data_IF_701196201142
#
_entry.id   IF_701196201142
#
_cell.length_a   1.000
_cell.length_b   1.000
_cell.length_c   1.000
_cell.angle_alpha   90.00
_cell.angle_beta   90.00
_cell.angle_gamma   90.00
#
_symmetry.space_group_name_H-M   'P 1'
#
loop_
_entity.id
_entity.type
_entity.pdbx_description
1 polymer ?
#
# COMPACT_ATOMS: atom_id res chain seq x y z
N UNK A 1 -8.58 45.25 -24.20
CA UNK A 1 -8.41 45.66 -23.46
C UNK A 1 -7.54 43.75 -22.61
N UNK A 2 -8.39 43.08 -23.03
CA UNK A 2 -8.88 41.47 -22.50
C UNK A 2 -7.10 40.88 -22.58
N UNK A 3 -6.17 41.06 -23.98
CA UNK A 3 -5.41 40.14 -23.74
C UNK A 3 -3.89 40.62 -23.11
N UNK A 4 -4.01 41.67 -22.82
CA UNK A 4 -3.18 42.15 -21.95
C UNK A 4 -3.10 41.54 -20.15
N UNK A 5 -4.35 41.39 -19.67
CA UNK A 5 -4.77 40.89 -18.47
C UNK A 5 -4.45 39.38 -18.35
N UNK A 6 -4.63 38.49 -19.75
CA UNK A 6 -3.84 37.55 -19.49
C UNK A 6 -2.49 37.10 -19.46
N UNK A 7 -1.59 37.87 -20.44
CA UNK A 7 -0.56 38.11 -20.28
C UNK A 7 0.43 37.67 -18.52
N UNK A 8 -0.15 39.23 -17.77
CA UNK A 8 0.32 39.64 -16.61
C UNK A 8 0.09 38.45 -15.31
N UNK A 9 -1.20 37.24 -15.79
CA UNK A 9 -1.49 36.22 -14.71
C UNK A 9 -0.61 34.94 -15.31
N UNK A 10 -0.24 34.92 -16.49
CA UNK A 10 0.69 34.08 -16.98
C UNK A 10 1.67 34.28 -16.27
N UNK A 11 2.58 35.08 -16.25
CA UNK A 11 3.79 35.57 -15.63
C UNK A 11 4.17 35.41 -14.34
N UNK A 12 2.72 35.57 -13.76
CA UNK A 12 3.05 35.53 -12.55
C UNK A 12 2.81 33.86 -11.97
N UNK A 13 2.35 33.07 -12.44
CA UNK A 13 2.26 31.22 -12.46
C UNK A 13 2.99 31.10 -12.63
N UNK A 14 3.67 31.24 -13.71
CA UNK A 14 5.39 31.02 -14.02
C UNK A 14 6.63 31.87 -13.26
N UNK A 15 6.40 32.57 -12.44
CA UNK A 15 7.07 32.97 -11.58
C UNK A 15 7.29 32.06 -10.13
N UNK A 16 6.32 31.74 -10.01
CA UNK A 16 5.70 30.72 -8.82
C UNK A 16 6.39 29.58 -8.88
N UNK A 17 6.00 28.86 -10.41
CA UNK A 17 6.43 27.54 -10.90
C UNK A 17 7.93 27.45 -10.54
N UNK A 18 8.57 28.65 -11.33
CA UNK A 18 10.28 28.70 -10.93
C UNK A 18 10.38 28.94 -9.75
N UNK A 19 9.26 29.02 -8.64
CA UNK A 19 10.57 29.63 -7.38
C UNK A 19 10.27 27.85 -6.70
N UNK A 20 9.19 27.20 -7.47
CA UNK A 20 9.32 25.95 -6.66
C UNK A 20 9.37 25.01 -7.87
N UNK A 21 10.52 24.51 -7.63
CA UNK A 21 11.12 23.48 -8.74
C UNK A 21 9.63 22.06 -8.84
N UNK A 22 9.13 22.01 -7.47
CA UNK A 22 8.34 20.83 -7.44
C UNK A 22 6.61 21.30 -7.79
N UNK A 23 6.38 22.06 -8.19
CA UNK A 23 5.11 22.84 -8.98
C UNK A 23 5.24 22.85 -10.44
N UNK A 24 3.97 21.47 -11.00
CA UNK A 24 4.03 21.77 -12.05
C UNK A 24 2.37 21.72 -12.65
N UNK A 25 2.01 21.90 -13.60
CA UNK A 25 0.79 22.07 -14.13
C UNK A 25 0.20 20.29 -14.49
N UNK A 26 -1.28 20.33 -13.58
CA UNK A 26 -1.74 19.13 -13.24
C UNK A 26 -1.88 18.64 -14.56
N UNK A 27 -2.10 19.37 -16.07
CA UNK A 27 -1.90 18.64 -17.44
C UNK A 27 -0.53 18.17 -17.51
N UNK A 28 0.50 18.33 -17.11
CA UNK A 28 2.06 17.64 -17.26
C UNK A 28 2.28 16.79 -16.57
N UNK A 29 1.64 16.39 -15.37
CA UNK A 29 1.10 15.37 -14.42
C UNK A 29 0.71 13.96 -14.77
N UNK A 30 0.13 14.36 -15.96
CA UNK A 30 -1.04 12.78 -16.70
C UNK A 30 -0.15 11.97 -17.10
N UNK A 31 1.11 12.42 -18.07
CA UNK A 31 2.17 11.51 -18.50
C UNK A 31 2.39 10.21 -17.40
N UNK A 32 2.81 11.06 -16.45
CA UNK A 32 3.44 9.88 -15.54
C UNK A 32 2.17 8.53 -15.25
N UNK A 33 1.19 9.00 -14.71
CA UNK A 33 0.29 8.16 -14.35
C UNK A 33 -0.30 7.55 -15.28
N UNK A 34 -0.45 7.47 -16.37
CA UNK A 34 -1.12 7.15 -17.74
C UNK A 34 -0.63 5.66 -17.96
N UNK A 35 1.07 5.64 -18.05
CA UNK A 35 1.67 4.66 -17.75
C UNK A 35 2.12 3.56 -16.13
N UNK A 36 1.36 4.27 -15.31
CA UNK A 36 1.82 3.24 -14.00
C UNK A 36 1.07 1.83 -13.86
N UNK A 37 1.78 0.57 -13.93
CA UNK A 37 1.28 -0.51 -13.41
C UNK A 37 0.05 -0.23 -12.24
N UNK A 38 -0.83 -1.49 -12.60
CA UNK A 38 -1.71 -1.60 -11.80
C UNK A 38 -1.99 -2.96 -11.43
N UNK A 39 -2.09 -3.24 -9.98
CA UNK A 39 -2.51 -4.45 -9.33
C UNK A 39 -3.95 -4.88 -9.51
N UNK A 40 -4.42 -5.81 -10.42
CA UNK A 40 -5.81 -5.81 -10.46
C UNK A 40 -6.59 -6.60 -9.29
N UNK A 41 -7.29 -6.89 -9.09
CA UNK A 41 -8.37 -7.54 -7.96
C UNK A 41 -8.96 -8.74 -8.78
N UNK A 42 -9.27 -10.35 -8.20
CA UNK A 42 -10.48 -11.20 -9.37
C UNK A 42 -11.34 -10.54 -9.16
N UNK A 43 -12.06 -9.72 -7.90
CA UNK A 43 -13.10 -9.26 -8.31
C UNK A 43 -13.43 -8.24 -9.70
N UNK A 44 -14.40 -8.18 -10.49
CA UNK A 44 -14.80 -7.03 -11.08
C UNK A 44 -15.70 -5.95 -10.63
N UNK A 45 -15.63 -5.99 -9.31
CA UNK A 45 -16.33 -4.75 -8.72
C UNK A 45 -15.60 -4.14 -8.58
N UNK A 46 -14.57 -4.81 -7.49
CA UNK A 46 -13.08 -3.88 -6.56
C UNK A 46 -12.37 -3.31 -7.79
N UNK A 47 -12.41 -3.95 -9.31
CA UNK A 47 -11.49 -3.10 -10.54
C UNK A 47 -12.07 -1.64 -10.71
N UNK A 48 -13.70 -2.06 -10.90
CA UNK A 48 -14.78 -1.08 -11.17
C UNK A 48 -14.92 0.24 -10.49
N UNK A 49 -15.26 0.09 -8.76
CA UNK A 49 -14.99 0.57 -7.61
C UNK A 49 -13.37 1.73 -8.03
N UNK A 50 -12.43 1.06 -7.58
CA UNK A 50 -11.02 1.53 -7.72
C UNK A 50 -10.23 1.78 -8.94
N UNK A 51 -11.16 1.82 -10.15
CA UNK A 51 -10.23 1.89 -11.71
C UNK A 51 -9.30 1.27 -11.84
N UNK A 52 -9.67 -0.11 -11.63
CA UNK A 52 -8.59 -0.74 -12.15
C UNK A 52 -8.12 -1.39 -11.18
N UNK A 53 -7.73 -1.53 -10.10
CA UNK A 53 -7.10 -2.10 -9.10
C UNK A 53 -6.17 -1.19 -8.35
N UNK A 54 -5.03 -1.57 -7.70
CA UNK A 54 -4.23 -0.91 -6.86
C UNK A 54 -3.16 -0.02 -7.80
N UNK A 55 -3.37 1.31 -8.07
CA UNK A 55 -2.00 1.63 -8.91
C UNK A 55 -0.50 1.23 -7.95
N UNK A 56 0.42 0.69 -8.62
CA UNK A 56 1.85 0.61 -7.85
C UNK A 56 2.49 2.01 -7.19
N UNK A 57 3.07 1.48 -6.51
CA UNK A 57 3.42 2.70 -5.25
C UNK A 57 2.61 3.37 -4.60
N UNK A 58 1.68 2.91 -4.59
CA UNK A 58 -0.24 3.84 -4.01
C UNK A 58 -0.11 2.80 -2.78
N UNK A 59 -0.58 3.30 -1.83
CA UNK A 59 -1.39 2.74 -0.46
C UNK A 59 -2.91 2.40 -1.03
N UNK A 60 -3.93 1.45 -0.73
CA UNK A 60 -5.32 1.38 -0.29
C UNK A 60 -5.38 1.07 0.97
N UNK A 61 -6.47 2.27 1.47
CA UNK A 61 -7.07 1.86 2.54
C UNK A 61 -8.20 1.19 2.52
N UNK A 62 -8.70 -0.07 3.31
CA UNK A 62 -9.92 -0.95 3.79
C UNK A 62 -10.19 -0.69 5.20
N UNK A 63 -11.21 0.01 5.27
CA UNK A 63 -12.27 0.32 6.20
C UNK A 63 -13.60 -0.29 6.04
N UNK A 64 -14.09 -0.75 7.75
CA UNK A 64 -15.38 -1.56 7.75
C UNK A 64 -15.20 -1.70 9.18
N UNK A 65 -16.43 -2.81 9.46
CA UNK A 65 -16.74 -3.54 10.42
C UNK A 65 -15.83 -4.21 10.59
N UNK A 66 -15.78 -5.22 11.83
CA UNK A 66 -15.03 -6.80 11.98
C UNK A 66 -16.23 -7.39 10.79
N UNK A 67 -14.95 -8.93 10.39
CA UNK A 67 -15.84 -9.34 9.81
C UNK A 67 -16.34 -8.83 8.11
N UNK A 68 -16.23 -7.76 8.11
CA UNK A 68 -16.94 -7.24 6.99
C UNK A 68 -16.24 -7.76 5.66
N UNK A 69 -14.81 -8.50 5.47
CA UNK A 69 -14.26 -9.15 4.52
C UNK A 69 -12.74 -8.52 4.02
N UNK A 70 -12.62 -7.46 4.75
CA UNK A 70 -11.15 -6.46 4.77
C UNK A 70 -9.83 -7.33 4.24
N UNK A 71 -9.65 -8.35 4.83
CA UNK A 71 -8.60 -8.75 5.15
C UNK A 71 -8.86 -10.28 3.75
N UNK A 72 -10.08 -10.56 3.51
CA UNK A 72 -10.22 -11.28 2.19
C UNK A 72 -10.06 -10.60 0.89
N UNK A 73 -10.55 -9.19 1.08
CA UNK A 73 -10.12 -8.27 0.09
C UNK A 73 -8.57 -8.05 -0.49
N UNK A 74 -7.75 -8.05 1.02
CA UNK A 74 -6.07 -7.95 0.58
C UNK A 74 -5.72 -9.34 0.12
N UNK A 75 -6.10 -10.39 0.99
CA UNK A 75 -5.52 -11.90 0.28
C UNK A 75 -6.11 -12.06 -1.40
N UNK A 76 -7.03 -11.96 -1.89
CA UNK A 76 -7.44 -11.53 -3.27
C UNK A 76 -5.83 -11.12 -4.23
N UNK A 77 -6.31 -9.47 -3.84
CA UNK A 77 -4.85 -8.77 -4.29
C UNK A 77 -3.45 -9.31 -3.94
N UNK A 78 -3.34 -10.37 -3.03
CA UNK A 78 -1.97 -10.69 -3.01
C UNK A 78 -2.10 -12.10 -3.90
N UNK A 79 -3.04 -12.49 -4.43
CA UNK A 79 -2.87 -13.36 -4.86
C UNK A 79 -2.61 -13.34 -6.84
N UNK A 80 -3.74 -12.44 -6.92
CA UNK A 80 -2.92 -11.68 -8.14
C UNK A 80 -1.71 -11.49 -8.17
N UNK A 81 -1.15 -10.30 -7.00
CA UNK A 81 0.30 -9.86 -6.86
C UNK A 81 1.42 -11.32 -7.50
N UNK A 82 1.14 -12.55 -6.76
CA UNK A 82 1.53 -13.71 -6.95
C UNK A 82 1.85 -14.21 -8.29
N UNK A 83 0.02 -14.52 -8.86
CA UNK A 83 -0.05 -14.87 -10.11
C UNK A 83 1.09 -13.73 -11.26
N UNK A 84 1.66 -12.77 -10.88
CA UNK A 84 2.05 -11.28 -11.70
C UNK A 84 3.51 -12.06 -11.31
N UNK A 85 4.37 -12.95 -10.85
CA UNK A 85 5.70 -13.28 -10.40
C UNK A 85 6.09 -12.55 -8.88
N UNK A 86 4.96 -11.46 -8.40
CA UNK A 86 5.71 -10.84 -7.09
C UNK A 86 5.35 -12.13 -6.07
N UNK A 87 5.58 -11.12 -4.67
CA UNK A 87 5.38 -11.73 -3.47
C UNK A 87 5.13 -10.80 -2.55
N UNK A 88 4.27 -11.19 -1.66
CA UNK A 88 3.97 -10.60 -0.47
C UNK A 88 4.17 -10.72 0.55
N UNK A 89 4.44 -9.20 1.57
CA UNK A 89 5.22 -9.21 2.51
C UNK A 89 3.31 -8.71 3.89
N UNK A 90 3.05 -9.95 4.11
CA UNK A 90 1.82 -9.10 5.05
C UNK A 90 2.13 -9.07 6.95
N UNK A 91 2.03 -7.90 7.34
CA UNK A 91 1.95 -8.22 9.23
C UNK A 91 0.45 -8.18 9.18
N UNK A 92 0.67 -8.99 10.52
CA UNK A 92 -0.57 -10.16 11.17
C UNK A 92 -0.53 -9.31 12.63
N UNK A 93 -0.89 -7.95 12.51
CA UNK A 93 -0.89 -7.51 13.97
C UNK A 93 -2.20 -8.38 15.12
N UNK A 94 -3.03 -8.86 14.31
CA UNK A 94 -3.77 -9.54 15.12
C UNK A 94 -3.90 -10.95 15.39
N UNK A 95 -2.63 -11.45 14.60
CA UNK A 95 -3.03 -12.78 14.87
C UNK A 95 -4.11 -13.67 14.51
N UNK A 96 -4.27 -13.16 13.23
CA UNK A 96 -5.29 -13.77 12.74
C UNK A 96 -5.03 -15.11 11.60
N UNK A 97 -3.56 -14.60 10.94
CA UNK A 97 -3.21 -16.07 10.21
C UNK A 97 -3.42 -17.38 10.08
N UNK A 98 -4.29 -18.12 9.27
CA UNK A 98 -4.42 -19.23 8.96
C UNK A 98 -4.04 -20.28 7.29
N UNK A 99 -3.46 -20.74 8.01
CA UNK A 99 -2.83 -21.69 6.61
C UNK A 99 -4.00 -22.42 5.91
N UNK A 100 -4.47 -22.64 6.14
CA UNK A 100 -5.95 -23.67 5.40
C UNK A 100 -6.74 -22.38 4.83
N UNK A 101 -7.09 -21.53 5.12
CA UNK A 101 -7.59 -20.43 4.77
C UNK A 101 -7.12 -20.28 3.86
N UNK A 102 -5.85 -19.54 3.73
CA UNK A 102 -4.72 -18.90 2.72
C UNK A 102 -4.37 -19.83 1.54
N UNK A 103 -4.23 -20.84 1.96
CA UNK A 103 -4.12 -22.27 0.77
C UNK A 103 -5.70 -22.23 0.21
N UNK A 104 -6.60 -21.63 0.63
CA UNK A 104 -8.01 -22.30 -0.09
C UNK A 104 -8.28 -21.33 -0.91
N UNK A 105 -8.02 -19.85 -0.44
CA UNK A 105 -7.82 -18.44 -1.04
C UNK A 105 -7.03 -18.75 -2.34
N UNK A 106 -6.27 -19.25 -2.83
CA UNK A 106 -5.25 -19.52 -4.27
C UNK A 106 -3.63 -19.12 -3.75
N UNK A 107 -3.54 -19.00 -2.06
CA UNK A 107 -2.24 -17.92 -1.55
C UNK A 107 -1.02 -19.22 -1.68
N UNK A 108 0.20 -18.81 -2.69
CA UNK A 108 1.10 -19.85 -2.49
C UNK A 108 2.24 -18.94 -1.53
N UNK A 109 2.11 -20.19 -0.30
CA UNK A 109 2.75 -19.98 0.91
C UNK A 109 3.67 -19.28 0.90
N UNK A 110 5.04 -20.25 -0.37
CA UNK A 110 6.28 -20.10 -0.23
C UNK A 110 6.50 -18.66 -1.26
N UNK A 111 5.62 -17.79 -1.58
CA UNK A 111 5.65 -16.90 -1.97
C UNK A 111 5.28 -15.65 -1.30
N UNK A 112 5.32 -15.38 0.53
CA UNK A 112 4.31 -14.40 1.24
C UNK A 112 5.73 -14.73 2.37
N UNK A 113 5.67 -13.64 2.92
CA UNK A 113 6.31 -13.40 4.13
C UNK A 113 5.42 -12.91 5.35
N UNK A 114 4.92 -13.68 6.10
CA UNK A 114 4.60 -13.39 7.62
C UNK A 114 5.00 -12.55 8.30
N UNK A 115 4.85 -11.58 9.52
CA UNK A 115 5.56 -11.45 10.24
C UNK A 115 4.37 -10.50 11.39
N UNK A 116 4.61 -11.33 12.78
CA UNK A 116 3.41 -11.42 14.13
C UNK A 116 4.64 -10.60 14.89
N UNK A 117 4.10 -9.44 14.74
CA UNK A 117 4.47 -8.22 15.45
C UNK A 117 3.08 -6.91 15.65
N UNK A 118 3.17 -6.58 16.60
CA UNK A 118 2.66 -5.09 16.69
C UNK A 118 3.20 -3.40 16.73
N UNK A 119 4.94 -3.94 17.14
CA UNK A 119 5.65 -2.29 18.04
C UNK A 119 5.73 -1.85 15.86
N UNK A 120 5.51 -0.78 15.97
CA UNK A 120 5.24 0.14 15.10
C UNK A 120 6.87 0.09 14.27
N UNK A 121 7.28 -0.07 15.48
CA UNK A 121 9.26 0.97 14.91
C UNK A 121 9.28 -0.55 14.18
N UNK A 122 9.41 -2.10 15.12
CA UNK A 122 10.05 -2.71 14.68
C UNK A 122 9.64 -3.22 13.18
N UNK A 123 8.55 -3.16 12.66
CA UNK A 123 7.45 -3.19 11.69
C UNK A 123 8.51 -2.72 10.72
N UNK A 124 8.59 -1.24 10.94
CA UNK A 124 8.71 -0.34 9.74
C UNK A 124 10.43 -1.03 9.52
N UNK A 125 11.50 -1.38 10.52
CA UNK A 125 12.31 -1.47 10.28
C UNK A 125 12.69 -2.84 9.32
N UNK A 126 11.74 -3.74 9.61
CA UNK A 126 11.63 -5.19 8.94
C UNK A 126 11.03 -4.65 7.63
N UNK A 127 9.88 -3.85 7.38
CA UNK A 127 9.62 -3.73 6.18
C UNK A 127 10.69 -3.11 5.15
N UNK A 128 11.28 -2.14 5.58
CA UNK A 128 12.56 -1.35 4.86
C UNK A 128 13.58 -2.31 3.76
N UNK A 129 13.41 -3.16 5.42
CA UNK A 129 15.02 -4.43 4.95
C UNK A 129 14.18 -5.39 4.08
N UNK A 130 13.20 -5.79 4.33
CA UNK A 130 12.96 -7.29 3.27
C UNK A 130 12.20 -6.96 2.08
N UNK A 131 11.51 -5.66 2.28
CA UNK A 131 11.58 -5.04 0.69
C UNK A 131 13.05 -4.63 0.12
N UNK A 132 13.94 -4.31 0.14
CA UNK A 132 15.31 -4.45 -0.62
C UNK A 132 15.77 -5.36 -0.55
N UNK A 133 15.38 -6.35 0.12
CA UNK A 133 16.12 -8.14 0.06
C UNK A 133 15.32 -8.37 -1.14
N UNK A 134 13.69 -8.10 -1.09
CA UNK A 134 12.87 -9.05 -2.14
C UNK A 134 13.14 -8.34 -3.78
N UNK A 135 13.28 -6.67 -3.75
CA UNK A 135 13.63 -5.81 -4.76
C UNK A 135 14.99 -6.77 -5.43
N UNK A 136 15.78 -7.09 -4.83
CA UNK A 136 17.15 -7.82 -5.10
C UNK A 136 17.14 -8.97 -6.02
N UNK A 137 15.80 -9.42 -5.60
CA UNK A 137 15.61 -10.68 -6.36
C UNK A 137 14.74 -10.69 -7.42
N UNK A 138 14.05 -9.52 -7.30
CA UNK A 138 12.83 -9.67 -8.33
C UNK A 138 13.14 -8.58 -9.24
N UNK A 139 12.64 -8.53 -10.36
CA UNK A 139 12.18 -7.69 -11.41
C UNK A 139 11.71 -6.90 -11.56
N UNK A 140 12.08 -5.92 -12.36
CA UNK A 140 11.43 -4.52 -11.59
C UNK A 140 9.68 -4.35 -12.25
N UNK A 141 9.10 -5.46 -12.75
CA UNK A 141 7.79 -5.95 -13.31
C UNK A 141 7.17 -6.38 -12.24
N UNK A 142 7.80 -7.10 -11.27
CA UNK A 142 7.23 -8.37 -10.83
C UNK A 142 6.96 -7.01 -9.21
N UNK A 143 5.49 -7.50 -8.85
CA UNK A 143 4.99 -6.64 -7.75
C UNK A 143 5.55 -7.21 -6.27
N UNK A 144 6.02 -6.51 -5.43
CA UNK A 144 5.48 -6.78 -3.99
C UNK A 144 4.30 -6.27 -3.16
N UNK A 145 3.52 -6.34 -2.70
CA UNK A 145 2.40 -6.65 -1.66
C UNK A 145 2.68 -6.27 -0.88
N UNK A 146 2.55 -5.13 0.29
CA UNK A 146 2.88 -5.59 1.37
C UNK A 146 1.33 -4.75 2.18
N UNK A 147 0.71 -5.06 3.29
CA UNK A 147 -0.13 -5.91 3.95
C UNK A 147 -0.14 -5.49 5.29
N UNK A 148 -0.45 -4.30 5.82
CA UNK A 148 -0.99 -4.30 7.51
C UNK A 148 -2.22 -4.62 7.99
N UNK A 149 -2.39 -5.76 8.41
CA UNK A 149 -3.54 -5.91 9.23
C UNK A 149 -3.50 -6.15 10.61
N UNK A 150 -3.97 -5.76 11.37
CA UNK A 150 -4.59 -4.15 11.21
C UNK A 150 -3.60 -3.03 11.62
N UNK A 151 -3.65 -1.70 11.38
CA UNK A 151 -3.59 -0.48 11.81
C UNK A 151 -3.81 -0.20 13.31
N UNK A 152 -5.02 -0.62 13.60
CA UNK A 152 -6.17 -0.71 14.94
C UNK A 152 -4.94 -1.47 16.09
N UNK A 153 -4.77 -2.40 15.72
CA UNK A 153 -3.62 -3.36 16.72
C UNK A 153 -2.03 -3.15 17.07
N UNK A 154 -2.15 -1.89 16.26
CA UNK A 154 -0.58 -1.40 16.46
C UNK A 154 -0.09 -0.27 17.54
N UNK A 155 1.04 -0.78 17.86
CA UNK A 155 1.14 0.28 19.43
C UNK A 155 2.89 0.63 19.02
N UNK A 156 3.05 1.52 19.77
CA UNK A 156 4.93 2.17 20.24
C UNK A 156 5.77 1.34 21.22
N UNK A 157 6.68 1.10 20.95
CA UNK A 157 7.45 0.17 21.83
C UNK A 157 7.22 0.88 23.10
N UNK A 158 7.75 1.58 23.33
CA UNK A 158 7.12 2.88 24.34
C UNK A 158 5.97 2.87 25.27
N UNK A 159 4.46 2.89 24.54
CA UNK A 159 3.50 1.83 25.26
C UNK A 159 3.31 0.61 25.76
N UNK A 160 4.13 -0.01 24.76
CA UNK A 160 3.69 -1.55 25.22
C UNK A 160 4.74 -1.82 26.38
N UNK A 161 5.53 -1.34 26.90
CA UNK A 161 6.50 -0.90 27.93
C UNK A 161 5.79 0.12 29.29
N UNK A 162 5.02 0.22 28.63
CA UNK A 162 4.66 1.74 30.15
C UNK A 162 3.11 1.06 30.33
N UNK A 163 2.54 0.28 29.99
CA UNK A 163 1.21 0.20 30.10
C UNK A 163 0.94 -0.89 31.50
N UNK A 164 0.60 -0.62 31.98
CA UNK A 164 0.37 -1.80 33.02
C UNK A 164 -0.50 -3.03 32.53
N UNK A 165 0.34 -4.40 32.90
CA UNK A 165 -0.49 -5.15 32.44
C UNK A 165 -1.59 -5.55 32.77
N UNK A 166 -2.37 -6.25 32.40
CA UNK A 166 -4.22 -5.86 32.38
C UNK A 166 -4.03 -7.86 33.59
N UNK A 167 -3.04 -8.20 34.25
CA UNK A 167 -2.44 -9.00 35.37
C UNK A 167 -2.49 -8.44 36.64
N UNK A 168 -2.38 -6.67 36.89
CA UNK A 168 -1.83 -6.21 37.83
C UNK A 168 -2.94 -5.26 38.21
N UNK A 169 -4.01 -6.01 38.31
CA UNK A 169 -5.73 -5.09 38.51
C UNK A 169 -6.56 -5.98 38.68
#
# INVERSE_FOLDING_TARGET
MAKKAKSKKTKSLQSIMNKYSQVSLASEMYGEVENMPWLPSRSLVMNWVTGGGIPFGKVLELFGQESSGKSLVALDFLAICQKLGGWGMWVDAESSYSKDWWTTNGIDLDKVLVFHENAIEVISDWTIETARALRKKLTHNEPILYVLDSIAALDTICLLYTSPSPRDS
#
